data_IF_279246176197
#
_entry.id   IF_279246176197
#
_cell.length_a   1.000
_cell.length_b   1.000
_cell.length_c   1.000
_cell.angle_alpha   90.00
_cell.angle_beta   90.00
_cell.angle_gamma   90.00
#
_symmetry.space_group_name_H-M   'P 1'
#
loop_
_entity.id
_entity.type
_entity.pdbx_description
1 polymer ?
#
# COMPACT_ATOMS: atom_id res chain seq x y z
N UNK A 1 -67.33 -27.85 31.57
CA UNK A 1 -66.22 -27.37 32.60
C UNK A 1 -64.92 -27.94 31.78
N UNK A 2 -65.13 -29.39 31.16
CA UNK A 2 -64.61 -30.18 31.04
C UNK A 2 -63.28 -29.48 29.28
N UNK A 3 -64.38 -29.31 28.72
CA UNK A 3 -63.77 -29.17 26.79
C UNK A 3 -63.21 -28.17 26.60
N UNK A 4 -63.16 -26.80 27.31
CA UNK A 4 -61.80 -25.77 27.23
C UNK A 4 -60.66 -26.09 27.77
N UNK A 5 -60.94 -26.90 29.46
CA UNK A 5 -59.40 -27.79 29.68
C UNK A 5 -58.59 -28.46 28.79
N UNK A 6 -59.49 -29.29 27.96
CA UNK A 6 -59.26 -30.16 26.76
C UNK A 6 -58.70 -30.00 25.66
N UNK A 7 -59.44 -28.91 24.80
CA UNK A 7 -58.52 -28.13 24.45
C UNK A 7 -57.38 -26.83 24.07
N UNK A 8 -57.47 -26.92 25.44
CA UNK A 8 -56.29 -26.08 25.93
C UNK A 8 -54.77 -27.29 26.10
N UNK A 9 -55.08 -28.20 26.66
CA UNK A 9 -53.88 -29.62 26.70
C UNK A 9 -53.62 -29.59 25.74
N UNK A 10 -54.71 -30.36 24.74
CA UNK A 10 -54.09 -30.49 23.48
C UNK A 10 -53.34 -29.55 22.58
N UNK A 11 -53.72 -28.24 22.25
CA UNK A 11 -53.06 -27.48 21.65
C UNK A 11 -51.77 -27.24 22.33
N UNK A 12 -51.87 -27.18 23.72
CA UNK A 12 -50.54 -26.71 24.47
C UNK A 12 -49.51 -28.11 23.94
N UNK A 13 -50.03 -29.04 24.07
CA UNK A 13 -48.83 -30.04 24.15
C UNK A 13 -48.73 -30.54 22.49
N UNK A 14 -48.67 -29.76 21.29
CA UNK A 14 -48.50 -29.86 19.70
C UNK A 14 -47.58 -28.32 19.60
N UNK A 15 -47.15 -27.66 20.58
CA UNK A 15 -46.77 -26.04 20.44
C UNK A 15 -45.08 -26.55 21.34
N UNK A 16 -43.70 -26.08 21.05
CA UNK A 16 -42.78 -26.37 21.82
C UNK A 16 -43.12 -25.33 22.63
N UNK A 17 -42.28 -25.20 23.57
CA UNK A 17 -41.97 -24.23 25.12
C UNK A 17 -41.74 -22.52 24.64
N UNK A 18 -40.81 -22.56 23.66
CA UNK A 18 -41.00 -21.32 22.92
C UNK A 18 -41.72 -20.61 22.22
N UNK A 19 -42.26 -21.68 21.40
CA UNK A 19 -43.32 -21.04 20.50
C UNK A 19 -44.89 -20.41 21.50
N UNK A 20 -44.86 -20.91 22.29
CA UNK A 20 -45.86 -21.11 23.53
C UNK A 20 -45.80 -19.69 24.06
N UNK A 21 -44.35 -19.17 24.48
CA UNK A 21 -44.14 -17.60 24.62
C UNK A 21 -44.37 -17.04 23.64
N UNK A 22 -43.53 -17.55 22.64
CA UNK A 22 -43.62 -16.06 21.53
C UNK A 22 -44.70 -15.88 20.66
N UNK A 23 -45.53 -17.29 20.80
CA UNK A 23 -47.18 -16.95 20.08
C UNK A 23 -48.18 -17.18 20.72
N UNK A 24 -48.46 -16.34 21.98
CA UNK A 24 -49.60 -16.76 23.06
C UNK A 24 -51.01 -15.91 21.81
N UNK A 25 -50.51 -15.06 21.39
CA UNK A 25 -51.76 -14.29 20.64
C UNK A 25 -52.36 -15.35 19.96
N UNK A 26 -51.41 -15.89 18.89
CA UNK A 26 -51.91 -17.33 18.07
C UNK A 26 -52.87 -18.47 18.94
N UNK A 27 -52.17 -19.30 19.67
CA UNK A 27 -52.23 -19.70 21.00
C UNK A 27 -54.18 -19.24 21.08
N UNK A 28 -54.22 -18.19 21.87
CA UNK A 28 -55.57 -17.89 21.80
C UNK A 28 -56.41 -18.23 20.84
N UNK A 29 -56.02 -17.42 19.31
CA UNK A 29 -57.00 -17.31 18.56
C UNK A 29 -57.75 -18.92 18.25
N UNK A 30 -56.33 -19.69 18.32
CA UNK A 30 -56.59 -21.16 18.00
C UNK A 30 -57.94 -21.95 18.58
N UNK A 31 -57.58 -21.40 20.02
CA UNK A 31 -58.25 -22.03 21.45
C UNK A 31 -59.96 -21.11 21.30
N UNK A 32 -59.69 -20.04 21.14
CA UNK A 32 -61.10 -19.26 20.75
C UNK A 32 -61.86 -19.94 19.54
N UNK A 33 -61.01 -20.26 18.33
CA UNK A 33 -62.37 -21.06 17.32
C UNK A 33 -62.47 -22.13 17.35
N UNK A 34 -61.78 -23.28 18.22
CA UNK A 34 -62.06 -24.67 18.33
C UNK A 34 -63.42 -24.81 19.75
N UNK A 35 -63.09 -23.81 20.53
CA UNK A 35 -64.30 -23.35 21.46
C UNK A 35 -65.89 -22.67 20.62
N UNK A 36 -65.47 -21.51 20.01
CA UNK A 36 -66.52 -20.99 19.85
C UNK A 36 -67.19 -22.36 18.95
N UNK A 37 -66.66 -23.27 18.08
CA UNK A 37 -67.13 -24.25 16.70
C UNK A 37 -68.08 -25.46 17.67
N UNK A 38 -67.42 -25.93 19.16
CA UNK A 38 -68.03 -26.78 19.72
C UNK A 38 -69.30 -26.23 20.81
N UNK A 39 -69.22 -24.53 21.31
CA UNK A 39 -70.27 -24.08 22.02
C UNK A 39 -71.26 -23.24 21.08
N UNK A 40 -71.10 -23.68 19.96
CA UNK A 40 -72.43 -23.61 19.10
C UNK A 40 -73.39 -24.54 18.71
N UNK A 41 -72.40 -25.75 18.64
CA UNK A 41 -73.09 -26.90 18.62
C UNK A 41 -74.34 -27.26 20.05
N UNK A 42 -73.74 -26.69 20.95
CA UNK A 42 -74.46 -26.37 22.39
C UNK A 42 -75.21 -24.82 22.72
N UNK A 43 -75.76 -24.21 21.33
CA UNK A 43 -76.32 -23.06 21.29
C UNK A 43 -76.02 -22.04 22.57
N UNK A 44 -74.20 -21.69 22.98
CA UNK A 44 -73.87 -21.58 24.01
C UNK A 44 -72.72 -20.28 23.23
N UNK A 45 -72.75 -19.01 23.15
CA UNK A 45 -72.40 -17.85 22.66
C UNK A 45 -70.72 -17.57 23.36
N UNK A 46 -69.64 -17.72 23.28
CA UNK A 46 -68.65 -17.49 23.22
C UNK A 46 -67.91 -16.12 23.13
N UNK A 47 -67.93 -15.36 23.92
CA UNK A 47 -67.62 -13.85 24.19
C UNK A 47 -66.01 -13.75 23.68
N UNK A 48 -65.25 -13.96 25.25
CA UNK A 48 -63.69 -13.92 25.34
C UNK A 48 -62.99 -14.95 25.97
N UNK A 49 -61.86 -15.81 25.39
CA UNK A 49 -61.11 -16.44 26.21
C UNK A 49 -60.04 -15.76 26.09
N UNK A 50 -59.20 -15.73 27.17
CA UNK A 50 -58.10 -15.24 27.17
C UNK A 50 -57.02 -15.89 28.52
N UNK A 51 -56.05 -16.79 28.14
CA UNK A 51 -54.60 -17.24 29.00
C UNK A 51 -54.12 -16.50 30.12
N UNK A 52 -54.50 -16.13 31.02
CA UNK A 52 -53.90 -15.82 32.47
C UNK A 52 -52.42 -15.45 32.31
N UNK A 53 -52.00 -16.88 32.91
CA UNK A 53 -50.31 -17.18 33.54
C UNK A 53 -50.26 -18.21 32.67
N UNK A 54 -48.66 -18.62 32.34
CA UNK A 54 -48.37 -19.98 32.39
C UNK A 54 -47.49 -20.39 33.31
N UNK A 55 -47.54 -21.14 34.04
CA UNK A 55 -46.08 -21.36 35.16
C UNK A 55 -45.05 -22.80 34.84
N UNK A 56 -44.57 -22.62 34.80
CA UNK A 56 -43.53 -23.64 33.69
C UNK A 56 -42.60 -23.67 35.21
N UNK A 57 -41.91 -25.37 35.25
CA UNK A 57 -40.79 -25.65 36.40
C UNK A 57 -39.89 -25.02 36.41
N UNK A 58 -39.43 -24.35 37.45
CA UNK A 58 -38.18 -23.69 37.63
C UNK A 58 -36.81 -24.87 36.83
N UNK A 59 -36.51 -25.79 37.05
CA UNK A 59 -36.10 -26.64 36.34
C UNK A 59 -35.75 -26.32 34.80
N UNK A 60 -36.80 -26.31 33.80
CA UNK A 60 -37.29 -26.23 32.94
C UNK A 60 -36.77 -24.62 32.25
N UNK A 61 -37.29 -24.02 33.18
CA UNK A 61 -36.95 -22.29 33.10
C UNK A 61 -35.48 -22.18 33.48
N UNK A 62 -34.57 -22.62 33.85
CA UNK A 62 -32.94 -23.01 34.06
C UNK A 62 -32.42 -23.41 33.19
N UNK A 63 -32.74 -24.66 32.48
CA UNK A 63 -32.47 -25.36 31.03
C UNK A 63 -32.35 -24.13 30.43
N UNK A 64 -33.83 -23.65 30.02
CA UNK A 64 -34.19 -22.60 28.94
C UNK A 64 -32.61 -21.45 28.76
N UNK A 65 -32.68 -20.92 30.29
CA UNK A 65 -31.73 -19.82 30.05
C UNK A 65 -30.53 -20.20 29.77
N UNK A 66 -29.99 -21.49 30.46
CA UNK A 66 -28.35 -21.83 30.45
C UNK A 66 -28.55 -22.28 28.89
N UNK A 67 -29.46 -22.78 27.43
CA UNK A 67 -29.39 -22.53 26.21
C UNK A 67 -29.36 -21.41 25.46
N UNK A 68 -30.06 -20.49 25.85
CA UNK A 68 -30.82 -19.25 25.44
C UNK A 68 -29.49 -18.44 25.22
N UNK A 69 -28.61 -18.40 26.80
CA UNK A 69 -26.96 -18.04 26.62
C UNK A 69 -25.88 -18.67 26.13
N UNK A 70 -26.40 -20.31 26.13
CA UNK A 70 -24.99 -20.54 25.00
C UNK A 70 -25.25 -19.74 23.72
N UNK A 71 -26.55 -19.81 23.70
CA UNK A 71 -26.83 -19.64 21.95
C UNK A 71 -26.37 -18.14 21.91
N UNK A 72 -26.58 -17.50 22.77
CA UNK A 72 -26.03 -16.07 22.49
C UNK A 72 -24.83 -15.67 22.39
N UNK A 73 -23.92 -16.75 23.33
CA UNK A 73 -22.29 -16.89 23.40
C UNK A 73 -21.45 -17.47 22.30
N UNK A 74 -21.99 -18.65 21.68
CA UNK A 74 -22.02 -18.60 20.50
C UNK A 74 -22.22 -17.43 19.19
N UNK A 75 -23.38 -17.31 19.32
CA UNK A 75 -23.88 -16.08 17.97
C UNK A 75 -22.63 -14.70 18.40
N UNK A 76 -21.95 -14.17 19.84
CA UNK A 76 -21.42 -13.46 20.08
C UNK A 76 -20.00 -13.51 19.16
N UNK A 77 -19.38 -15.04 19.50
CA UNK A 77 -18.18 -15.28 19.19
C UNK A 77 -18.18 -15.59 17.60
N UNK A 78 -18.89 -16.24 16.77
CA UNK A 78 -18.79 -16.27 15.66
C UNK A 78 -18.85 -14.63 14.94
N UNK A 79 -19.81 -12.96 15.70
CA UNK A 79 -19.70 -12.39 15.11
C UNK A 79 -18.64 -11.56 14.91
N UNK A 80 -17.92 -11.51 16.07
CA UNK A 80 -16.75 -11.40 16.92
C UNK A 80 -15.49 -11.90 15.74
N UNK A 81 -15.49 -12.99 15.51
CA UNK A 81 -14.82 -13.55 14.74
C UNK A 81 -14.97 -13.09 13.04
N UNK A 82 -16.30 -12.66 12.82
CA UNK A 82 -16.39 -12.03 11.53
C UNK A 82 -15.83 -10.86 11.42
N UNK A 83 -16.10 -9.95 12.61
CA UNK A 83 -15.61 -8.92 12.39
C UNK A 83 -13.83 -8.57 12.32
N UNK A 84 -13.30 -9.54 12.98
CA UNK A 84 -11.80 -9.47 13.07
C UNK A 84 -11.06 -9.78 11.31
N UNK A 85 -11.89 -10.87 10.92
CA UNK A 85 -11.82 -11.25 9.36
C UNK A 85 -11.72 -10.45 8.73
N UNK A 86 -13.19 -9.06 8.82
CA UNK A 86 -13.53 -8.66 7.84
C UNK A 86 -12.46 -7.29 8.22
N UNK A 87 -12.20 -6.55 9.57
CA UNK A 87 -11.12 -5.69 9.96
C UNK A 87 -9.74 -6.07 9.72
N UNK A 88 -9.01 -7.27 9.37
CA UNK A 88 -7.76 -7.61 9.12
C UNK A 88 -7.82 -7.41 7.53
N UNK A 89 -8.68 -8.19 6.48
CA UNK A 89 -9.03 -8.03 5.01
C UNK A 89 -8.88 -6.62 4.64
N UNK A 90 -9.68 -5.44 5.76
CA UNK A 90 -9.85 -3.94 5.39
C UNK A 90 -8.30 -3.11 5.46
N UNK A 91 -7.71 -3.46 6.87
CA UNK A 91 -6.32 -3.05 7.09
C UNK A 91 -5.33 -3.85 6.09
N UNK A 92 -5.42 -5.07 5.57
CA UNK A 92 -4.85 -5.44 4.62
C UNK A 92 -4.76 -4.38 3.37
N UNK A 93 -6.41 -4.26 2.75
CA UNK A 93 -6.10 -3.65 1.81
C UNK A 93 -5.89 -2.21 1.84
N UNK A 94 -5.67 -1.66 2.93
CA UNK A 94 -5.50 -0.62 3.11
C UNK A 94 -3.79 0.02 2.89
N UNK A 95 -3.10 -1.01 3.63
CA UNK A 95 -2.07 -1.24 3.71
C UNK A 95 -1.26 -1.58 2.30
N UNK A 96 -1.81 -2.54 1.29
CA UNK A 96 -1.59 -2.16 -0.11
C UNK A 96 -1.88 -1.35 -0.57
N UNK A 97 -2.96 -0.62 -0.74
CA UNK A 97 -3.35 0.62 -1.63
C UNK A 97 -2.18 1.76 -1.01
N UNK A 98 -1.67 1.96 0.06
CA UNK A 98 -0.72 3.05 1.00
C UNK A 98 0.29 2.91 -0.11
N UNK A 99 1.16 1.48 0.21
CA UNK A 99 1.95 1.07 -0.63
C UNK A 99 2.08 1.23 -1.68
N UNK A 100 0.87 0.54 -2.73
CA UNK A 100 1.19 1.07 -4.21
C UNK A 100 1.26 2.88 -4.19
N UNK A 101 0.59 3.85 -3.33
CA UNK A 101 0.28 4.91 -3.80
C UNK A 101 1.45 5.65 -3.59
N UNK A 102 2.24 5.12 -1.96
CA UNK A 102 3.64 5.52 -1.67
C UNK A 102 4.92 5.43 -3.19
N UNK A 103 4.63 3.86 -3.76
CA UNK A 103 5.48 3.65 -4.76
C UNK A 103 5.63 4.11 -5.89
N UNK A 104 4.50 5.05 -6.47
CA UNK A 104 3.76 5.43 -7.37
C UNK A 104 4.56 7.14 -7.02
N UNK A 105 4.02 7.37 -6.18
CA UNK A 105 4.67 9.02 -5.57
C UNK A 105 6.09 8.34 -5.62
N UNK A 106 6.94 8.13 -5.19
CA UNK A 106 8.31 7.66 -5.24
C UNK A 106 8.69 7.89 -6.75
N UNK A 107 7.95 6.83 -7.92
CA UNK A 107 8.67 6.85 -9.13
C UNK A 107 8.00 8.07 -10.11
N UNK A 108 7.16 9.20 -9.28
CA UNK A 108 7.09 10.25 -9.77
C UNK A 108 7.84 11.48 -9.24
N UNK A 109 8.47 11.72 -8.20
CA UNK A 109 9.69 12.64 -7.59
C UNK A 109 10.66 12.19 -8.49
N UNK A 110 11.27 10.74 -8.62
CA UNK A 110 12.30 10.85 -9.21
C UNK A 110 12.54 10.92 -10.61
N UNK A 111 11.16 10.67 -11.36
CA UNK A 111 11.01 11.37 -12.91
C UNK A 111 10.92 12.74 -12.92
N UNK A 112 10.45 13.67 -11.93
CA UNK A 112 10.11 15.05 -11.85
C UNK A 112 11.76 15.43 -11.83
N UNK A 113 12.77 14.76 -10.27
CA UNK A 113 13.91 15.35 -10.20
C UNK A 113 14.64 15.15 -11.60
N UNK A 114 14.62 14.28 -12.27
CA UNK A 114 14.97 13.83 -13.93
C UNK A 114 15.13 14.81 -14.42
N UNK A 115 13.88 15.21 -14.85
CA UNK A 115 13.52 16.01 -16.26
C UNK A 115 13.81 17.55 -15.30
N UNK A 116 14.35 17.95 -14.13
CA UNK A 116 14.90 18.90 -13.32
C UNK A 116 15.88 19.74 -13.65
N UNK A 117 16.38 18.38 -13.21
CA UNK A 117 17.91 18.15 -13.76
C UNK A 117 18.38 18.35 -15.28
N UNK A 118 17.48 17.46 -15.82
CA UNK A 118 17.82 18.01 -17.55
C UNK A 118 17.72 19.09 -18.23
N UNK A 119 16.45 19.50 -17.51
CA UNK A 119 16.34 21.26 -17.90
C UNK A 119 16.68 22.21 -17.49
N UNK A 120 17.63 21.73 -16.28
CA UNK A 120 18.82 22.34 -15.80
C UNK A 120 20.08 22.58 -16.26
N UNK A 121 20.27 21.57 -16.78
CA UNK A 121 21.28 21.55 -17.44
C UNK A 121 21.60 21.96 -19.18
N UNK A 122 20.05 21.61 -19.90
CA UNK A 122 19.85 22.27 -20.77
C UNK A 122 20.06 24.05 -20.86
N UNK A 123 19.56 24.48 -19.65
CA UNK A 123 19.52 25.83 -19.21
C UNK A 123 20.97 26.58 -18.99
N UNK A 124 21.80 25.81 -18.73
CA UNK A 124 23.27 26.16 -18.51
C UNK A 124 23.88 26.08 -19.54
N UNK A 125 23.78 24.35 -20.68
CA UNK A 125 24.39 24.79 -21.53
C UNK A 125 24.20 25.83 -22.47
N UNK A 126 22.52 26.09 -22.19
CA UNK A 126 22.44 27.43 -23.06
C UNK A 126 22.90 28.57 -23.27
N UNK A 127 23.00 29.27 -21.96
CA UNK A 127 24.09 29.91 -21.38
C UNK A 127 25.76 30.11 -21.92
N UNK A 128 25.89 28.97 -21.52
CA UNK A 128 27.22 28.38 -21.58
C UNK A 128 27.62 28.55 -23.98
N UNK A 129 26.72 28.29 -24.10
CA UNK A 129 26.68 28.48 -25.74
C UNK A 129 26.21 29.62 -25.82
N UNK A 130 25.94 30.86 -25.61
CA UNK A 130 25.10 32.03 -25.93
C UNK A 130 26.26 32.55 -25.25
N UNK A 131 27.20 32.91 -24.14
CA UNK A 131 27.88 33.32 -23.11
C UNK A 131 30.02 33.13 -24.41
N UNK A 132 29.74 31.85 -24.96
CA UNK A 132 30.83 31.60 -25.91
C UNK A 132 30.70 32.01 -27.09
N UNK A 133 29.36 32.07 -27.70
CA UNK A 133 28.98 33.02 -29.06
C UNK A 133 29.55 34.68 -28.49
N UNK A 134 29.06 35.38 -27.46
CA UNK A 134 29.43 36.68 -26.90
C UNK A 134 30.94 36.66 -26.80
N UNK A 135 31.70 35.82 -26.74
CA UNK A 135 33.41 35.86 -26.89
C UNK A 135 33.79 36.11 -27.29
N UNK A 136 33.62 34.40 -28.55
CA UNK A 136 33.43 34.25 -29.90
C UNK A 136 33.72 35.82 -30.87
N UNK A 137 32.40 36.45 -30.78
CA UNK A 137 32.80 38.37 -31.32
C UNK A 137 33.65 39.19 -30.68
N UNK A 138 33.60 39.54 -29.38
CA UNK A 138 34.41 40.04 -29.06
C UNK A 138 35.66 40.00 -29.60
N UNK A 139 36.08 38.41 -29.43
CA UNK A 139 37.25 38.21 -30.38
C UNK A 139 37.95 38.30 -31.10
N UNK A 140 37.05 38.50 -32.44
CA UNK A 140 37.30 38.89 -33.66
C UNK A 140 37.50 40.03 -33.97
N UNK A 141 37.23 40.96 -33.00
CA UNK A 141 37.52 42.90 -32.99
C UNK A 141 39.65 43.43 -32.50
N UNK A 142 39.73 42.39 -31.75
CA UNK A 142 40.97 42.42 -31.15
C UNK A 142 42.06 41.73 -31.61
N UNK A 143 43.18 41.92 -31.98
CA UNK A 143 44.12 41.36 -33.17
C UNK A 143 45.33 40.34 -31.94
N UNK A 144 45.33 40.32 -30.29
CA UNK A 144 45.91 39.87 -29.82
C UNK A 144 45.02 38.88 -28.88
N UNK A 145 43.85 38.13 -29.22
CA UNK A 145 43.41 37.69 -28.01
C UNK A 145 43.38 36.63 -28.01
N UNK A 146 44.19 35.41 -28.71
CA UNK A 146 44.39 34.21 -28.37
C UNK A 146 45.30 33.86 -27.32
N UNK A 147 46.36 34.81 -26.78
CA UNK A 147 47.45 35.18 -26.02
C UNK A 147 46.65 35.05 -24.47
N UNK A 148 46.00 36.43 -24.81
CA UNK A 148 44.98 36.33 -23.35
C UNK A 148 43.99 35.25 -23.14
N UNK A 149 43.25 34.13 -23.70
CA UNK A 149 42.94 33.40 -23.84
C UNK A 149 43.65 32.07 -23.08
N UNK A 150 44.95 32.05 -23.58
CA UNK A 150 45.39 30.60 -23.03
C UNK A 150 45.79 31.03 -21.45
N UNK A 151 46.28 32.45 -21.20
CA UNK A 151 46.46 32.48 -20.13
C UNK A 151 45.54 32.88 -18.65
N UNK A 152 44.35 32.86 -19.58
CA UNK A 152 43.09 32.90 -18.99
C UNK A 152 42.75 31.14 -18.46
N UNK A 153 42.86 30.18 -19.34
CA UNK A 153 42.47 28.88 -18.98
C UNK A 153 43.67 28.61 -18.77
N UNK A 154 44.87 29.12 -18.05
CA UNK A 154 45.83 28.17 -17.37
C UNK A 154 45.38 28.94 -16.43
N UNK A 155 45.22 30.11 -15.63
CA UNK A 155 44.82 30.55 -14.52
C UNK A 155 43.36 29.28 -13.85
N UNK A 156 42.66 29.58 -14.89
CA UNK A 156 41.40 28.67 -14.23
C UNK A 156 41.70 27.20 -13.83
N UNK A 157 42.32 26.68 -14.83
CA UNK A 157 42.94 25.45 -14.34
C UNK A 157 43.74 25.17 -12.88
N UNK A 158 44.51 26.16 -13.14
CA UNK A 158 45.64 26.38 -11.91
C UNK A 158 44.36 26.32 -10.34
N UNK A 159 43.45 27.34 -10.54
CA UNK A 159 42.35 27.28 -9.55
C UNK A 159 41.66 26.13 -9.49
N UNK A 160 40.74 25.56 -9.91
CA UNK A 160 40.65 24.18 -10.42
C UNK A 160 41.30 23.14 -9.89
N UNK A 161 42.22 23.03 -10.11
CA UNK A 161 43.16 22.15 -9.57
C UNK A 161 43.19 22.35 -8.06
N UNK A 162 44.06 23.14 -8.18
CA UNK A 162 43.89 24.04 -6.48
C UNK A 162 42.60 23.11 -5.95
N UNK A 163 41.67 23.81 -6.08
CA UNK A 163 39.86 23.48 -5.49
C UNK A 163 40.22 21.65 -5.62
N UNK A 164 40.16 21.01 -6.52
CA UNK A 164 40.77 19.27 -5.99
C UNK A 164 41.61 19.00 -5.55
N UNK A 165 42.60 19.88 -5.33
CA UNK A 165 43.63 19.57 -4.18
C UNK A 165 43.62 19.49 -2.65
N UNK A 166 42.52 20.13 -2.32
CA UNK A 166 42.51 20.63 -1.19
C UNK A 166 40.98 19.87 -1.23
N UNK A 167 39.84 19.38 -1.87
CA UNK A 167 39.27 18.58 -1.71
C UNK A 167 39.45 16.82 -1.36
N UNK A 168 40.15 16.82 -2.30
CA UNK A 168 40.60 15.16 -2.39
C UNK A 168 41.98 14.89 -1.50
N UNK A 169 41.98 14.60 -0.31
CA UNK A 169 42.90 14.35 0.68
C UNK A 169 43.68 12.50 0.05
N UNK A 170 44.14 12.00 -1.35
CA UNK A 170 44.80 11.41 -1.70
C UNK A 170 45.32 11.86 -3.01
N UNK A 171 46.01 12.13 -2.75
CA UNK A 171 47.69 11.98 -3.47
C UNK A 171 47.81 10.76 -3.62
N UNK A 172 47.26 10.02 -5.22
CA UNK A 172 47.67 8.82 -5.31
C UNK A 172 49.16 8.97 -5.68
N UNK A 173 50.43 8.51 -5.12
CA UNK A 173 51.59 8.54 -5.27
C UNK A 173 51.50 6.62 -5.42
N UNK A 174 51.14 6.24 -6.21
CA UNK A 174 51.68 4.91 -6.57
C UNK A 174 52.39 4.75 -7.21
N UNK A 175 53.58 4.58 -6.30
CA UNK A 175 54.37 3.78 -6.69
C UNK A 175 56.24 4.08 -6.47
N UNK A 176 57.08 2.87 -5.56
CA UNK A 176 57.93 3.33 -4.87
C UNK A 176 59.26 3.89 -6.15
N UNK A 177 59.13 4.98 -6.07
CA UNK A 177 60.57 5.54 -6.92
C UNK A 177 61.58 5.36 -6.54
N UNK A 178 62.12 4.49 -6.29
CA UNK A 178 63.55 3.44 -5.81
C UNK A 178 64.59 3.14 -7.04
N UNK A 179 64.05 3.36 -8.35
CA UNK A 179 64.85 2.98 -9.37
C UNK A 179 64.42 3.74 -10.99
N UNK A 180 65.30 4.57 -11.32
CA UNK A 180 64.91 5.20 -12.41
C UNK A 180 65.30 4.38 -13.70
N UNK A 181 65.53 3.27 -13.79
CA UNK A 181 65.64 2.29 -14.69
C UNK A 181 64.15 1.65 -15.61
N UNK A 182 63.00 1.23 -14.37
CA UNK A 182 61.97 1.45 -15.00
C UNK A 182 60.87 2.12 -14.90
N UNK A 183 61.33 3.69 -14.58
CA UNK A 183 60.62 4.69 -15.01
C UNK A 183 60.97 4.98 -16.64
N UNK A 184 62.15 4.67 -17.21
CA UNK A 184 62.47 5.01 -18.64
C UNK A 184 61.78 3.74 -19.45
N UNK A 185 61.75 2.53 -18.65
CA UNK A 185 61.02 1.04 -20.30
C UNK A 185 59.53 1.57 -19.92
N UNK A 186 58.43 2.00 -18.82
CA UNK A 186 57.21 2.47 -18.55
C UNK A 186 56.86 3.32 -19.29
N UNK A 187 58.27 4.91 -19.69
CA UNK A 187 57.49 5.75 -20.32
C UNK A 187 57.86 5.32 -22.16
N UNK A 188 58.69 4.34 -22.52
CA UNK A 188 59.19 4.02 -23.79
C UNK A 188 57.82 3.07 -24.40
N UNK A 189 57.41 1.71 -23.37
CA UNK A 189 56.16 1.64 -23.51
C UNK A 189 55.09 2.02 -23.64
N UNK A 190 54.61 2.87 -22.91
CA UNK A 190 53.17 4.14 -23.49
C UNK A 190 53.49 4.71 -24.09
N UNK A 191 54.60 4.96 -24.82
CA UNK A 191 54.99 5.61 -26.16
C UNK A 191 54.73 4.87 -27.42
N UNK A 192 55.32 3.51 -26.88
CA UNK A 192 55.40 2.59 -28.23
C UNK A 192 53.79 2.33 -28.41
N UNK A 193 52.93 1.75 -27.23
CA UNK A 193 51.36 2.09 -27.32
C UNK A 193 50.78 2.97 -28.27
N UNK A 194 51.22 4.27 -27.94
CA UNK A 194 50.40 5.07 -28.13
C UNK A 194 50.77 5.39 -29.74
N UNK A 195 51.99 5.10 -29.73
CA UNK A 195 52.20 5.46 -31.49
C UNK A 195 52.17 4.48 -32.40
N UNK A 196 51.53 2.84 -31.63
CA UNK A 196 50.98 1.44 -32.55
C UNK A 196 49.33 1.96 -32.40
N UNK A 197 48.73 2.29 -31.23
CA UNK A 197 47.41 2.82 -31.54
C UNK A 197 47.53 4.12 -32.29
N UNK A 198 48.28 5.48 -32.71
CA UNK A 198 48.06 6.16 -33.45
C UNK A 198 48.45 5.48 -34.86
N UNK A 199 48.74 4.80 -35.07
CA UNK A 199 49.17 3.66 -36.35
C UNK A 199 47.86 3.13 -36.93
N UNK A 200 46.99 2.30 -36.15
CA UNK A 200 45.93 1.68 -36.39
C UNK A 200 44.64 2.17 -36.69
N UNK A 201 44.82 3.45 -36.64
CA UNK A 201 43.30 4.35 -36.63
C UNK A 201 42.58 4.25 -37.83
N UNK A 202 41.84 3.03 -38.53
CA UNK A 202 41.12 2.79 -39.87
C UNK A 202 40.73 1.60 -40.00
N UNK A 203 39.07 1.28 -39.03
CA UNK A 203 38.39 -0.05 -39.38
C UNK A 203 37.58 -0.21 -37.89
N UNK A 204 36.24 0.16 -37.93
CA UNK A 204 35.28 -0.60 -36.84
C UNK A 204 34.72 -1.57 -38.01
N UNK A 205 34.78 -2.96 -37.23
CA UNK A 205 33.58 -3.98 -37.43
C UNK A 205 32.53 -4.02 -36.25
N UNK A 206 31.30 -3.44 -36.75
CA UNK A 206 30.06 -3.44 -35.84
C UNK A 206 29.35 -4.91 -35.50
N UNK A 207 29.44 -5.30 -33.86
CA UNK A 207 29.04 -6.70 -33.29
C UNK A 207 27.57 -6.44 -32.80
N UNK A 208 26.67 -6.77 -33.53
CA UNK A 208 25.59 -7.80 -32.92
C UNK A 208 25.75 -9.52 -32.54
N UNK A 209 25.45 -9.39 -31.38
CA UNK A 209 24.86 -10.89 -31.27
C UNK A 209 24.27 -10.83 -29.86
#
# INVERSE_FOLDING_TARGET
MNLAQTTMRSEIGRMTLDNLFNERANLNRNIVEVLRKEASEWGIECKRYEIRDIVVSELVRRSMDLQAEAERIKRKVILESEGDAVAEVNHAKGLRSAQEIAADAQKYTVLRDAEAQAEAIRMKSKAIADNIAIVAEQMKKTDKSNEAVSLRVAELYLEKFGQLAKETNTVVLSQPVSDPATFSTQALSVFNAVATSAAKGGSLPIPGK
#
